data_IF_734962190646
#
_entry.id   IF_734962190646
#
_cell.length_a   1.000
_cell.length_b   1.000
_cell.length_c   1.000
_cell.angle_alpha   90.00
_cell.angle_beta   90.00
_cell.angle_gamma   90.00
#
_symmetry.space_group_name_H-M   'P 1'
#
loop_
_entity.id
_entity.type
_entity.pdbx_description
1 polymer ?
#
# COMPACT_ATOMS: atom_id res chain seq x y z
N UNK A 1 24.96 14.74 -36.50
CA UNK A 1 23.83 14.64 -36.50
C UNK A 1 23.06 13.24 -36.00
N UNK A 2 23.38 12.11 -35.55
CA UNK A 2 22.51 11.32 -34.82
C UNK A 2 22.07 11.31 -34.24
N UNK A 3 22.74 11.56 -33.18
CA UNK A 3 22.47 11.85 -31.51
C UNK A 3 20.99 12.43 -31.36
N UNK A 4 20.72 14.13 -32.16
CA UNK A 4 19.78 14.89 -32.09
C UNK A 4 18.49 13.46 -32.53
N UNK A 5 18.39 12.81 -33.36
CA UNK A 5 16.54 11.64 -33.41
C UNK A 5 16.65 10.92 -32.35
N UNK A 6 17.83 9.98 -31.91
CA UNK A 6 17.44 9.75 -30.76
C UNK A 6 17.25 10.21 -29.08
N UNK A 7 17.21 11.37 -29.27
CA UNK A 7 16.90 12.29 -28.15
C UNK A 7 15.55 12.65 -28.55
N UNK A 8 14.89 12.78 -30.07
CA UNK A 8 13.59 13.05 -30.26
C UNK A 8 12.60 11.39 -30.29
N UNK A 9 13.25 10.72 -30.22
CA UNK A 9 12.54 9.15 -30.08
C UNK A 9 12.50 9.11 -28.66
N UNK A 10 13.34 9.42 -27.73
CA UNK A 10 13.14 9.20 -26.72
C UNK A 10 11.96 10.04 -25.64
N UNK A 11 11.93 11.35 -26.13
CA UNK A 11 10.98 12.10 -25.68
C UNK A 11 9.46 11.55 -26.00
N UNK A 12 9.28 10.95 -27.60
CA UNK A 12 8.36 10.51 -28.15
C UNK A 12 7.50 9.13 -27.33
N UNK A 13 8.84 8.33 -27.14
CA UNK A 13 8.46 7.34 -26.20
C UNK A 13 8.13 7.46 -24.80
N UNK A 14 8.55 8.83 -24.58
CA UNK A 14 7.98 9.15 -22.89
C UNK A 14 6.78 9.41 -22.77
N UNK A 15 6.48 10.41 -23.88
CA UNK A 15 5.21 10.99 -23.70
C UNK A 15 3.95 9.60 -24.16
N UNK A 16 4.36 8.85 -24.79
CA UNK A 16 3.17 7.84 -24.95
C UNK A 16 3.06 6.87 -23.53
N UNK A 17 4.12 6.64 -22.96
CA UNK A 17 3.86 6.38 -21.62
C UNK A 17 3.35 6.92 -20.67
N UNK A 18 3.32 7.77 -20.77
CA UNK A 18 2.76 9.02 -19.57
C UNK A 18 1.36 9.33 -19.92
N UNK A 19 0.48 9.14 -21.23
CA UNK A 19 -0.87 8.59 -21.16
C UNK A 19 -1.51 7.08 -20.83
N UNK A 20 -0.64 6.72 -20.72
CA UNK A 20 -1.10 5.55 -20.02
C UNK A 20 -1.33 5.35 -18.89
N UNK A 21 0.15 5.73 -18.21
CA UNK A 21 0.40 6.09 -16.81
C UNK A 21 -1.08 6.74 -16.01
N UNK A 22 -1.54 7.67 -16.98
CA UNK A 22 -2.69 8.47 -16.29
C UNK A 22 -3.93 7.19 -15.96
N UNK A 23 -4.32 6.87 -17.02
CA UNK A 23 -5.47 5.98 -17.21
C UNK A 23 -5.16 4.77 -16.34
N UNK A 24 -4.56 4.24 -16.03
CA UNK A 24 -3.98 2.95 -15.00
C UNK A 24 -4.44 3.27 -13.69
N UNK A 25 -3.72 4.52 -13.04
CA UNK A 25 -4.05 5.05 -11.68
C UNK A 25 -5.91 5.30 -11.35
N UNK A 26 -6.45 5.80 -12.67
CA UNK A 26 -7.97 6.41 -12.53
C UNK A 26 -8.66 4.75 -12.45
N UNK A 27 -8.64 3.50 -13.10
CA UNK A 27 -8.91 2.69 -13.07
C UNK A 27 -8.64 1.57 -11.59
N UNK A 28 -7.43 2.24 -10.67
CA UNK A 28 -6.81 1.38 -9.64
C UNK A 28 -7.72 2.25 -8.65
N UNK A 29 -8.21 3.40 -8.93
CA UNK A 29 -9.30 4.30 -7.42
C UNK A 29 -10.49 3.85 -7.72
N UNK A 30 -11.26 3.40 -8.64
CA UNK A 30 -12.50 2.42 -8.57
C UNK A 30 -12.34 0.83 -8.24
N UNK A 31 -11.65 0.72 -7.90
CA UNK A 31 -11.99 -0.37 -7.24
C UNK A 31 -11.25 -0.73 -5.49
N UNK A 32 -11.29 0.44 -4.95
CA UNK A 32 -11.95 0.85 -3.31
C UNK A 32 -13.38 0.08 -2.83
N UNK A 33 -13.31 -0.88 -3.15
CA UNK A 33 -14.85 -1.59 -3.12
C UNK A 33 -15.17 -0.78 -1.53
N UNK A 34 -16.53 -0.53 -1.06
CA UNK A 34 -17.05 -0.17 -0.40
C UNK A 34 -16.60 -0.99 1.29
N UNK A 35 -16.32 -0.22 1.71
CA UNK A 35 -15.93 -0.88 3.28
C UNK A 35 -17.17 -1.77 4.30
N UNK A 36 -18.16 -2.11 3.60
CA UNK A 36 -19.08 -2.39 4.21
C UNK A 36 -19.33 -3.89 4.22
N UNK A 37 -18.73 -4.62 2.89
CA UNK A 37 -18.66 -6.20 3.14
C UNK A 37 -17.52 -6.64 2.75
N UNK A 38 -16.83 -6.55 3.74
CA UNK A 38 -15.52 -7.50 3.87
C UNK A 38 -15.81 -8.42 5.39
N UNK A 39 -15.78 -9.56 5.23
CA UNK A 39 -15.81 -10.81 6.06
C UNK A 39 -14.41 -10.86 6.32
N UNK A 40 -13.70 -9.51 6.63
CA UNK A 40 -12.07 -9.82 5.96
C UNK A 40 -11.66 -9.65 7.60
N UNK A 41 -9.94 -9.65 7.39
CA UNK A 41 -9.01 -9.53 7.94
C UNK A 41 -9.30 -7.78 8.51
N UNK A 42 -9.33 -7.11 9.77
CA UNK A 42 -8.98 -5.71 9.54
C UNK A 42 -8.77 -5.65 11.29
N UNK A 43 -7.74 -4.18 11.27
CA UNK A 43 -7.22 -4.00 12.34
C UNK A 43 -8.24 -3.38 13.29
N UNK A 44 -8.55 -3.38 14.54
CA UNK A 44 -9.55 -2.45 15.22
C UNK A 44 -9.03 -0.82 15.31
N UNK A 45 -7.65 -0.38 15.17
CA UNK A 45 -7.48 0.73 14.87
C UNK A 45 -7.11 1.25 13.51
N UNK A 46 -6.93 2.05 12.86
CA UNK A 46 -7.09 2.75 11.55
C UNK A 46 -5.41 3.00 11.43
N UNK A 47 -5.01 3.30 9.96
CA UNK A 47 -3.65 3.38 10.03
C UNK A 47 -2.81 4.39 10.80
N UNK A 48 -3.14 5.30 11.63
CA UNK A 48 -2.66 6.34 12.42
C UNK A 48 -1.98 5.43 13.38
N UNK A 49 -2.82 4.54 13.92
CA UNK A 49 -1.98 3.46 14.79
C UNK A 49 -1.75 2.09 14.23
N UNK A 50 -2.26 1.00 13.76
CA UNK A 50 -2.12 0.12 12.93
C UNK A 50 -1.04 0.72 11.48
N UNK A 51 0.35 0.77 11.87
CA UNK A 51 1.10 1.37 10.63
C UNK A 51 2.23 2.50 11.37
N UNK A 52 2.05 3.79 12.02
CA UNK A 52 2.63 4.35 12.58
C UNK A 52 2.76 4.07 13.94
N UNK A 53 2.19 3.67 14.89
CA UNK A 53 2.81 3.68 16.35
C UNK A 53 3.09 2.16 16.04
N UNK A 54 2.34 0.97 15.93
CA UNK A 54 2.50 -0.20 15.92
C UNK A 54 3.27 -0.37 14.24
N UNK A 55 4.07 -1.49 14.31
CA UNK A 55 4.67 -1.39 13.34
C UNK A 55 5.01 -3.35 12.68
N UNK A 56 5.12 -3.57 12.07
CA UNK A 56 5.10 -5.19 11.62
C UNK A 56 6.42 -5.54 12.83
N UNK A 57 7.65 -4.93 13.04
CA UNK A 57 8.24 -5.16 14.26
C UNK A 57 7.46 -5.57 15.61
N UNK A 58 6.61 -5.14 16.07
CA UNK A 58 6.03 -4.88 17.01
C UNK A 58 4.87 -6.53 17.35
N UNK A 59 4.62 -6.84 15.86
CA UNK A 59 4.01 -8.35 15.90
C UNK A 59 5.11 -9.17 16.13
N UNK A 60 6.15 -9.61 15.84
CA UNK A 60 6.94 -10.48 16.22
C UNK A 60 7.90 -10.28 18.42
N UNK A 61 7.69 -9.17 18.31
CA UNK A 61 7.97 -9.08 19.99
C UNK A 61 7.67 -10.15 20.76
N UNK A 62 7.63 -10.18 21.68
CA UNK A 62 7.25 -11.23 22.51
C UNK A 62 6.23 -11.10 23.00
N UNK A 63 4.65 -11.62 23.13
CA UNK A 63 3.34 -11.56 23.09
C UNK A 63 2.86 -11.09 24.97
N UNK A 64 4.44 -11.20 25.46
CA UNK A 64 4.36 -10.88 27.13
C UNK A 64 4.33 -8.85 27.37
N UNK A 65 5.07 -8.31 25.87
CA UNK A 65 5.45 -7.36 25.97
C UNK A 65 3.76 -6.46 25.59
N UNK A 66 3.81 -5.34 26.09
CA UNK A 66 2.41 -4.17 26.05
C UNK A 66 2.24 -3.89 24.58
N UNK A 67 3.29 -4.04 23.82
CA UNK A 67 3.53 -3.19 22.72
C UNK A 67 3.23 -5.16 21.37
N UNK A 68 3.55 -5.65 21.75
CA UNK A 68 3.49 -7.23 21.29
C UNK A 68 1.87 -7.72 21.10
N UNK A 69 1.32 -8.08 22.65
CA UNK A 69 -0.11 -8.20 22.74
C UNK A 69 -0.93 -7.09 22.60
N UNK A 70 -0.29 -5.65 22.16
CA UNK A 70 -1.20 -5.06 21.54
C UNK A 70 -1.86 -5.17 20.12
N UNK A 71 -0.45 -5.48 19.33
CA UNK A 71 -0.33 -5.81 18.37
C UNK A 71 -0.97 -6.82 17.81
N UNK A 72 -0.79 -7.95 17.80
CA UNK A 72 -1.54 -9.05 17.97
C UNK A 72 -3.37 -9.05 18.23
N UNK A 73 -3.88 -8.64 19.06
CA UNK A 73 -5.46 -8.37 19.31
C UNK A 73 -5.76 -7.47 18.73
N UNK A 74 -5.34 -6.07 18.24
CA UNK A 74 -5.80 -5.08 17.58
C UNK A 74 -5.29 -4.66 16.23
N UNK A 75 -4.22 -4.89 16.03
CA UNK A 75 -3.45 -4.75 14.71
C UNK A 75 -3.31 -6.00 13.81
N UNK A 76 -4.66 -7.17 13.83
CA UNK A 76 -4.71 -8.33 13.25
C UNK A 76 -4.20 -8.47 11.95
N UNK A 77 -4.67 -7.26 11.41
CA UNK A 77 -4.51 -7.72 9.87
C UNK A 77 -2.70 -6.88 9.34
N UNK A 78 -2.28 -5.69 10.27
CA UNK A 78 -0.84 -5.58 10.22
C UNK A 78 0.12 -6.70 10.51
N UNK A 79 -0.17 -7.45 11.12
CA UNK A 79 0.56 -8.67 12.12
C UNK A 79 0.18 -10.08 11.52
N UNK A 80 -0.73 -10.15 10.15
CA UNK A 80 -0.84 -11.46 9.39
C UNK A 80 -1.90 -12.60 9.85
N UNK A 81 -2.32 -12.10 11.23
CA UNK A 81 -2.83 -12.81 12.37
C UNK A 81 -4.34 -13.25 11.90
N UNK A 82 -4.43 -12.46 10.86
CA UNK A 82 -5.65 -13.49 10.04
C UNK A 82 -5.10 -14.12 8.88
#
# INVERSE_FOLDING_TARGET
>A
MASARLFVLLIIGTVLLCQVSGFLEEMLAEHELPSYMKRGCFNRYGSSICGKVITASDCVRKASSRMGSFARSKCKALCGLC
#
